data_IF_285031732675
#
_entry.id   IF_285031732675
#
_cell.length_a   1.000
_cell.length_b   1.000
_cell.length_c   1.000
_cell.angle_alpha   90.00
_cell.angle_beta   90.00
_cell.angle_gamma   90.00
#
_symmetry.space_group_name_H-M   'P 1'
#
loop_
_entity.id
_entity.type
_entity.pdbx_description
1 polymer ?
#
# COMPACT_ATOMS: atom_id res chain seq x y z
N UNK A 1 -59.84 -21.16 -5.24
CA UNK A 1 -58.91 -20.72 -5.67
C UNK A 1 -57.83 -21.27 -6.29
N UNK A 2 -58.05 -20.53 -7.86
CA UNK A 2 -56.67 -21.63 -8.63
C UNK A 2 -55.75 -21.12 -8.45
N UNK A 3 -55.17 -22.82 -8.92
CA UNK A 3 -53.66 -23.31 -8.86
C UNK A 3 -52.81 -22.16 -9.57
N UNK A 4 -53.31 -21.68 -10.81
CA UNK A 4 -52.89 -20.56 -11.78
C UNK A 4 -52.43 -19.30 -10.77
N UNK A 5 -53.46 -19.18 -10.04
CA UNK A 5 -52.72 -17.66 -9.09
C UNK A 5 -52.18 -17.71 -8.31
N UNK A 6 -52.06 -19.07 -7.27
CA UNK A 6 -51.36 -19.26 -6.46
C UNK A 6 -49.46 -19.03 -7.37
N UNK A 7 -49.77 -19.92 -8.54
CA UNK A 7 -48.28 -20.22 -9.41
C UNK A 7 -47.62 -18.58 -9.76
N UNK A 8 -48.50 -17.85 -10.44
CA UNK A 8 -48.55 -16.44 -10.64
C UNK A 8 -47.94 -15.23 -9.14
N UNK A 9 -48.29 -16.15 -7.81
CA UNK A 9 -48.18 -15.61 -6.67
C UNK A 9 -46.72 -16.05 -5.92
N UNK A 10 -46.13 -17.04 -6.45
CA UNK A 10 -45.04 -17.60 -6.33
C UNK A 10 -43.70 -17.21 -6.93
N UNK A 11 -44.30 -17.29 -8.37
CA UNK A 11 -42.62 -16.98 -9.55
C UNK A 11 -42.88 -15.25 -9.21
N UNK A 12 -44.17 -14.18 -8.90
CA UNK A 12 -43.79 -13.03 -8.78
C UNK A 12 -42.89 -13.00 -7.51
N UNK A 13 -43.39 -13.43 -6.22
CA UNK A 13 -42.42 -13.36 -5.31
C UNK A 13 -41.00 -13.50 -5.20
N UNK A 14 -40.44 -14.70 -5.84
CA UNK A 14 -39.31 -15.24 -6.79
C UNK A 14 -38.56 -13.87 -7.36
N UNK A 15 -38.90 -13.42 -7.98
CA UNK A 15 -39.03 -12.75 -8.74
C UNK A 15 -38.42 -11.10 -8.39
N UNK A 16 -39.46 -11.05 -7.26
CA UNK A 16 -39.06 -9.67 -6.43
C UNK A 16 -37.78 -9.72 -5.36
N UNK A 17 -37.53 -11.18 -4.93
CA UNK A 17 -36.57 -11.36 -3.86
C UNK A 17 -35.22 -11.62 -4.85
N UNK A 18 -35.49 -11.89 -6.34
CA UNK A 18 -33.81 -12.10 -7.46
C UNK A 18 -34.17 -10.21 -7.57
N UNK A 19 -35.05 -9.34 -7.50
CA UNK A 19 -34.41 -8.18 -7.81
C UNK A 19 -33.94 -7.29 -6.42
N UNK A 20 -34.41 -7.63 -5.55
CA UNK A 20 -34.16 -7.18 -3.97
C UNK A 20 -32.48 -7.77 -4.09
N UNK A 21 -32.43 -9.02 -3.94
CA UNK A 21 -30.47 -9.51 -4.11
C UNK A 21 -29.75 -8.87 -5.42
N UNK A 22 -30.32 -8.28 -6.41
CA UNK A 22 -29.31 -7.95 -7.37
C UNK A 22 -28.72 -6.18 -6.81
N UNK A 23 -30.27 -5.96 -6.22
CA UNK A 23 -29.99 -4.14 -6.04
C UNK A 23 -28.76 -4.00 -4.36
N UNK A 24 -29.16 -5.23 -3.76
CA UNK A 24 -28.28 -5.65 -2.57
C UNK A 24 -26.65 -5.84 -2.50
N UNK A 25 -26.33 -6.41 -4.20
CA UNK A 25 -25.13 -6.85 -4.88
C UNK A 25 -24.63 -5.30 -5.35
N UNK A 26 -25.43 -4.38 -5.61
CA UNK A 26 -25.14 -3.27 -6.30
C UNK A 26 -24.89 -2.20 -5.36
N UNK A 27 -25.65 -2.05 -4.13
CA UNK A 27 -25.17 -1.41 -2.91
C UNK A 27 -24.27 -1.54 -2.46
N UNK A 28 -23.63 -2.92 -2.53
CA UNK A 28 -22.42 -3.59 -1.62
C UNK A 28 -21.12 -3.13 -2.56
N UNK A 29 -21.35 -3.16 -3.89
CA UNK A 29 -20.51 -2.59 -4.56
C UNK A 29 -19.61 -1.29 -4.85
N UNK A 30 -20.80 -0.66 -4.65
CA UNK A 30 -20.55 1.02 -4.58
C UNK A 30 -19.93 1.39 -3.59
N UNK A 31 -20.23 0.52 -2.02
CA UNK A 31 -19.83 0.86 -0.90
C UNK A 31 -18.54 -0.10 -1.01
N UNK A 32 -17.79 -0.67 -1.91
CA UNK A 32 -16.13 -1.68 -2.00
C UNK A 32 -15.51 -0.49 -2.90
N UNK A 33 -16.25 0.15 -3.84
CA UNK A 33 -15.43 1.00 -4.90
C UNK A 33 -14.81 2.41 -4.34
N UNK A 34 -16.04 2.71 -2.91
CA UNK A 34 -15.87 4.27 -2.31
C UNK A 34 -14.98 3.80 -1.16
N UNK A 35 -14.70 2.92 -0.42
CA UNK A 35 -13.40 2.11 0.55
C UNK A 35 -12.44 2.25 -0.59
N UNK A 36 -12.30 1.27 -1.71
CA UNK A 36 -11.19 1.34 -2.43
C UNK A 36 -10.51 2.98 -2.92
N UNK A 37 -11.13 3.60 -3.23
CA UNK A 37 -10.76 5.15 -3.72
C UNK A 37 -10.14 5.54 -2.52
N UNK A 38 -10.63 5.50 -0.98
CA UNK A 38 -10.27 6.26 0.12
C UNK A 38 -8.62 5.58 0.10
N UNK A 39 -8.38 4.06 -0.09
CA UNK A 39 -7.43 3.42 0.35
C UNK A 39 -6.59 3.87 -0.59
N UNK A 40 -6.74 4.15 -2.08
CA UNK A 40 -6.12 4.59 -2.95
C UNK A 40 -5.67 5.88 -2.78
N UNK A 41 -6.45 7.13 -2.76
CA UNK A 41 -6.73 8.36 -2.41
C UNK A 41 -4.94 8.90 -0.55
N UNK A 42 -5.54 7.54 -0.07
CA UNK A 42 -4.55 7.66 1.29
C UNK A 42 -3.10 7.25 0.83
N UNK A 43 -3.00 6.29 0.20
CA UNK A 43 -1.95 5.74 -0.53
C UNK A 43 -0.88 6.51 -1.62
N UNK A 44 -2.06 7.72 -2.62
CA UNK A 44 -1.10 8.49 -3.24
C UNK A 44 -0.80 9.20 -2.63
N UNK A 45 -1.18 9.65 -1.06
CA UNK A 45 -0.83 11.40 0.45
C UNK A 45 1.06 10.85 0.11
N UNK A 46 1.11 9.27 0.33
CA UNK A 46 2.19 8.61 1.03
C UNK A 46 3.22 9.14 -0.21
N UNK A 47 3.41 9.20 -1.30
CA UNK A 47 3.84 9.48 -2.95
C UNK A 47 5.25 10.36 -2.30
N UNK A 48 4.82 11.48 -2.34
CA UNK A 48 5.91 13.02 -2.21
C UNK A 48 6.42 12.53 -1.07
N UNK A 49 6.18 11.95 0.12
CA UNK A 49 7.00 11.32 1.48
C UNK A 49 8.33 10.41 1.18
N UNK A 50 7.45 9.29 0.22
CA UNK A 50 8.49 8.54 -0.10
C UNK A 50 9.54 8.56 -1.17
N UNK A 51 9.17 9.62 -2.24
CA UNK A 51 10.25 10.69 -3.36
C UNK A 51 11.14 11.13 -1.80
N UNK A 52 11.17 11.94 -1.51
CA UNK A 52 11.64 12.30 -0.35
C UNK A 52 12.85 11.70 -0.09
N UNK A 53 12.01 10.47 0.89
CA UNK A 53 13.30 9.29 1.17
C UNK A 53 13.73 8.63 0.78
N UNK A 54 13.82 8.53 -0.63
CA UNK A 54 14.87 8.10 -1.79
C UNK A 54 15.72 9.07 -2.38
N UNK A 55 15.00 10.75 -2.35
CA UNK A 55 16.14 11.48 -2.90
C UNK A 55 17.27 11.64 -1.56
N UNK A 56 16.84 11.73 -0.12
CA UNK A 56 17.82 11.62 0.64
C UNK A 56 18.71 10.38 0.88
N UNK A 57 17.55 9.28 0.61
CA UNK A 57 19.01 7.87 0.43
C UNK A 57 20.46 7.98 -0.61
N UNK A 58 19.46 8.88 -2.15
CA UNK A 58 20.30 8.72 -2.79
C UNK A 58 21.45 9.64 -2.54
N UNK A 59 21.12 11.32 -1.64
CA UNK A 59 22.39 12.07 -1.57
C UNK A 59 23.54 11.29 -0.21
N UNK A 60 22.38 10.38 0.18
CA UNK A 60 23.91 9.58 1.42
C UNK A 60 24.48 8.62 1.02
N UNK A 61 24.58 7.90 -0.33
CA UNK A 61 24.87 7.22 -1.45
C UNK A 61 25.87 7.83 -1.87
N UNK A 62 25.52 9.20 -2.47
CA UNK A 62 26.82 9.93 -3.19
C UNK A 62 27.99 10.33 -1.96
N UNK A 63 27.29 10.48 -0.74
CA UNK A 63 28.66 10.53 0.38
C UNK A 63 29.28 9.61 0.27
N UNK A 64 28.55 8.47 0.86
CA UNK A 64 29.43 7.39 1.04
C UNK A 64 30.54 6.74 -0.06
N UNK A 65 30.08 7.08 -1.75
CA UNK A 65 31.05 6.85 -3.09
C UNK A 65 31.85 7.71 -2.64
N UNK A 66 32.10 9.39 -2.48
CA UNK A 66 32.78 10.25 -2.84
C UNK A 66 33.91 10.43 -1.60
N UNK A 67 33.09 9.77 -0.55
CA UNK A 67 33.87 9.18 0.83
C UNK A 67 34.83 7.76 1.12
N UNK A 68 34.53 6.91 -0.48
CA UNK A 68 34.76 5.65 -0.39
C UNK A 68 34.83 4.57 0.35
N UNK A 69 33.79 5.01 1.14
CA UNK A 69 33.00 4.27 2.79
C UNK A 69 32.75 2.61 2.03
N UNK A 70 33.49 1.81 2.67
CA UNK A 70 33.50 0.08 3.05
C UNK A 70 31.82 -0.40 2.20
N UNK A 71 30.96 -1.28 1.99
CA UNK A 71 29.96 -1.79 2.14
C UNK A 71 29.73 -2.49 1.20
N UNK A 72 28.62 -3.38 0.93
CA UNK A 72 28.51 -4.57 0.26
C UNK A 72 27.83 -4.12 -1.13
N UNK A 73 28.51 -4.72 -1.91
CA UNK A 73 28.03 -4.13 -3.42
C UNK A 73 26.90 -4.48 -3.83
N UNK A 74 26.13 -6.07 -3.18
CA UNK A 74 24.82 -6.60 -3.59
C UNK A 74 23.72 -5.76 -2.90
N UNK A 75 24.51 -5.03 -1.63
CA UNK A 75 23.09 -3.89 -1.09
C UNK A 75 22.93 -3.40 -1.83
N UNK A 76 23.96 -2.38 -2.59
CA UNK A 76 24.24 -1.00 -2.89
C UNK A 76 22.47 -1.49 -4.30
N UNK A 77 23.50 -2.71 -4.90
CA UNK A 77 22.77 -2.95 -6.30
C UNK A 77 21.34 -3.42 -6.20
N UNK A 78 20.85 -4.25 -5.09
CA UNK A 78 19.32 -4.43 -3.98
C UNK A 78 18.45 -2.74 -4.01
N UNK A 79 19.12 -1.96 -3.76
CA UNK A 79 18.70 -0.84 -3.21
C UNK A 79 18.06 -0.40 -4.99
N UNK A 80 18.99 0.03 -5.54
CA UNK A 80 18.90 0.88 -6.81
C UNK A 80 18.01 0.34 -7.66
N UNK A 81 18.17 -0.79 -7.70
CA UNK A 81 17.07 -1.85 -8.55
C UNK A 81 15.23 -1.47 -7.68
N UNK A 82 15.26 -1.34 -6.62
CA UNK A 82 13.81 -1.08 -5.66
C UNK A 82 13.34 0.09 -5.84
N UNK A 83 14.20 1.52 -6.44
CA UNK A 83 13.69 2.73 -6.58
C UNK A 83 12.73 2.97 -7.81
N UNK A 84 12.20 2.48 -8.56
CA UNK A 84 11.54 2.33 -9.71
C UNK A 84 9.99 1.85 -9.04
N UNK A 85 10.16 1.44 -8.40
CA UNK A 85 9.01 0.62 -7.50
C UNK A 85 8.54 1.54 -6.37
N UNK A 86 9.43 2.65 -6.04
CA UNK A 86 8.63 3.45 -5.28
C UNK A 86 7.62 4.59 -5.56
N UNK A 87 7.93 4.36 -6.97
CA UNK A 87 7.18 5.40 -7.52
C UNK A 87 5.76 5.04 -8.76
N UNK A 88 6.15 3.56 -8.31
CA UNK A 88 4.79 2.59 -8.93
C UNK A 88 3.58 2.62 -8.24
N UNK A 89 2.24 2.96 -9.30
CA UNK A 89 0.82 2.85 -9.27
C UNK A 89 0.84 1.59 -8.27
N UNK A 90 1.63 0.32 -8.69
CA UNK A 90 1.21 -1.04 -7.56
C UNK A 90 1.48 -0.99 -6.23
N UNK A 91 0.27 -1.55 -5.39
CA UNK A 91 0.86 -1.12 -3.85
C UNK A 91 1.71 -2.46 -3.58
N UNK A 92 1.58 -3.73 -4.17
CA UNK A 92 2.64 -4.65 -4.40
C UNK A 92 3.35 -4.16 -4.35
N UNK A 93 4.10 -3.99 -5.45
CA UNK A 93 5.51 -3.27 -5.99
C UNK A 93 5.96 -2.38 -5.05
N UNK A 94 5.52 -1.51 -4.32
CA UNK A 94 5.72 0.13 -3.41
C UNK A 94 5.90 -0.65 -2.40
N UNK A 95 5.21 -1.78 -1.39
CA UNK A 95 5.35 -2.32 -0.34
C UNK A 95 6.98 -3.01 0.05
N UNK A 96 7.02 -3.77 -1.27
CA UNK A 96 8.06 -4.70 -1.35
C UNK A 96 9.45 -3.44 -1.45
N UNK A 97 9.22 -2.22 -2.15
CA UNK A 97 9.80 -1.38 -2.06
C UNK A 97 10.36 -0.66 -1.22
N UNK A 98 9.16 -0.58 0.17
CA UNK A 98 9.54 0.12 1.34
C UNK A 98 10.27 -0.34 2.48
N UNK A 99 9.76 -2.45 2.53
CA UNK A 99 10.57 -2.76 3.11
C UNK A 99 11.94 -2.92 3.08
N UNK A 100 12.59 -2.76 1.62
CA UNK A 100 13.99 -2.38 0.84
C UNK A 100 14.06 -0.68 1.49
N UNK A 101 13.54 0.12 1.45
CA UNK A 101 14.12 1.28 1.81
C UNK A 101 14.50 1.59 3.25
N UNK A 102 13.76 1.35 4.23
CA UNK A 102 13.52 0.99 5.57
C UNK A 102 14.97 0.41 5.63
N UNK A 103 15.08 -1.00 5.80
CA UNK A 103 16.26 -1.57 5.91
C UNK A 103 17.58 -0.30 4.89
N UNK A 104 17.39 0.02 4.36
CA UNK A 104 18.43 0.92 3.22
C UNK A 104 18.51 2.04 4.20
N UNK A 105 17.67 2.81 4.68
CA UNK A 105 17.96 3.90 6.10
C UNK A 105 18.67 3.71 6.97
N UNK A 106 18.33 2.08 7.62
CA UNK A 106 18.93 1.20 8.59
C UNK A 106 20.37 1.29 8.45
N UNK A 107 20.79 0.81 7.32
CA UNK A 107 21.92 0.16 7.09
C UNK A 107 23.27 1.73 7.01
N UNK A 108 22.21 2.55 6.28
CA UNK A 108 22.97 3.56 5.26
C UNK A 108 23.45 4.41 6.55
N UNK A 109 22.30 4.47 7.74
CA UNK A 109 23.08 5.10 9.16
C UNK A 109 23.95 4.43 10.32
N UNK A 110 23.89 3.12 10.21
CA UNK A 110 25.01 2.62 10.23
C UNK A 110 26.47 2.61 9.97
N UNK A 111 26.57 2.26 8.72
CA UNK A 111 27.67 2.76 8.16
C UNK A 111 28.14 4.28 8.18
N UNK A 112 27.32 5.41 7.79
CA UNK A 112 27.76 6.66 8.56
C UNK A 112 28.52 6.60 9.50
N UNK A 113 27.43 6.21 11.04
CA UNK A 113 27.99 6.39 12.53
C UNK A 113 29.65 5.69 12.41
N UNK A 114 29.37 4.24 11.95
CA UNK A 114 30.67 3.34 12.14
C UNK A 114 31.93 3.90 11.53
N UNK A 115 31.48 4.26 9.98
CA UNK A 115 32.64 4.61 9.25
C UNK A 115 32.55 5.40 8.67
N UNK A 116 32.12 6.20 8.92
CA UNK A 116 31.95 8.19 8.04
C UNK A 116 32.66 8.63 9.24
N UNK A 117 33.91 9.18 8.67
CA UNK A 117 34.13 10.83 10.07
C UNK A 117 33.77 11.17 10.30
N UNK A 118 33.56 11.66 11.34
CA UNK A 118 32.59 12.89 12.18
C UNK A 118 32.53 14.04 11.47
N UNK A 119 32.60 14.74 10.42
CA UNK A 119 32.25 15.40 9.73
C UNK A 119 31.19 15.95 9.93
N UNK A 120 30.67 17.28 10.21
CA UNK A 120 29.60 17.91 10.09
C UNK A 120 28.48 17.50 8.91
N UNK A 121 29.01 17.14 7.42
CA UNK A 121 27.84 16.48 6.82
C UNK A 121 27.34 14.99 7.06
N UNK A 122 28.12 14.54 7.63
CA UNK A 122 27.57 13.47 8.01
C UNK A 122 26.67 12.91 8.92
N UNK A 123 27.29 13.66 10.53
CA UNK A 123 26.05 14.03 11.39
C UNK A 123 25.05 14.34 10.60
N UNK A 124 24.64 15.60 9.71
CA UNK A 124 23.38 15.99 9.36
C UNK A 124 22.86 15.00 8.54
N UNK A 125 23.38 14.30 7.70
CA UNK A 125 23.10 12.97 7.07
C UNK A 125 22.14 11.94 7.83
N UNK A 126 23.25 11.71 8.62
CA UNK A 126 22.97 10.39 9.97
C UNK A 126 21.57 10.69 10.30
N UNK A 127 21.39 12.56 10.97
CA UNK A 127 20.08 12.80 11.79
C UNK A 127 18.92 12.93 10.88
N UNK A 128 18.90 13.58 9.73
CA UNK A 128 17.91 13.46 8.71
C UNK A 128 17.79 12.05 7.79
N UNK A 129 18.00 10.98 8.12
CA UNK A 129 18.05 9.77 7.98
C UNK A 129 16.99 9.21 9.07
N UNK A 130 17.13 9.68 10.33
CA UNK A 130 16.92 9.34 11.89
C UNK A 130 15.27 9.87 11.34
N UNK A 131 14.78 11.60 11.42
CA UNK A 131 13.99 11.89 11.12
C UNK A 131 13.33 11.28 10.37
N UNK A 132 13.83 11.04 9.04
CA UNK A 132 12.48 11.11 8.48
C UNK A 132 11.93 9.26 8.34
N UNK A 133 12.97 8.36 8.75
CA UNK A 133 12.36 6.74 9.40
C UNK A 133 10.91 7.42 10.31
N UNK A 134 11.04 8.22 11.41
CA UNK A 134 9.86 8.51 12.37
C UNK A 134 8.98 8.96 11.83
N UNK A 135 8.93 9.70 10.91
CA UNK A 135 8.21 10.81 9.53
C UNK A 135 7.64 9.56 9.13
N UNK A 136 7.96 8.80 8.41
CA UNK A 136 7.74 7.36 8.09
C UNK A 136 6.68 6.57 8.22
N UNK A 137 6.89 6.31 10.02
CA UNK A 137 6.00 5.61 10.56
C UNK A 137 4.52 5.82 10.77
N UNK A 138 4.49 7.36 10.84
CA UNK A 138 3.23 8.31 11.35
C UNK A 138 2.68 9.01 9.64
N UNK A 139 3.16 8.70 8.46
CA UNK A 139 2.61 8.99 7.26
C UNK A 139 2.03 7.71 6.34
N UNK A 140 2.35 6.47 7.55
CA UNK A 140 1.99 5.02 7.06
C UNK A 140 0.27 4.79 7.77
N UNK A 141 0.52 5.44 9.26
CA UNK A 141 -0.94 4.93 9.95
C UNK A 141 -2.03 5.26 9.58
N UNK A 142 -2.16 6.45 8.93
CA UNK A 142 -3.26 6.86 8.24
C UNK A 142 -4.17 5.84 7.15
N UNK A 143 -2.60 5.39 6.05
CA UNK A 143 -3.27 4.48 5.25
C UNK A 143 -3.69 3.25 5.87
N UNK A 144 -2.80 2.49 6.58
CA UNK A 144 -2.74 1.06 7.08
C UNK A 144 -4.41 1.44 8.07
N UNK A 145 -4.77 1.71 9.02
CA UNK A 145 -5.92 2.25 9.49
C UNK A 145 -7.49 2.14 8.13
N UNK A 146 -7.09 2.82 7.31
CA UNK A 146 -7.93 2.61 6.41
C UNK A 146 -7.94 1.04 5.24
N UNK A 147 -6.40 0.84 4.85
CA UNK A 147 -6.56 -0.61 4.47
C UNK A 147 -6.96 -1.53 5.50
N UNK A 148 -6.64 -1.96 6.33
CA UNK A 148 -7.28 -2.62 7.31
C UNK A 148 -8.70 -2.90 7.62
N UNK A 149 -9.55 -1.90 7.59
CA UNK A 149 -10.82 -1.44 7.12
C UNK A 149 -11.26 -2.08 5.61
N UNK A 150 -10.44 -1.74 4.86
CA UNK A 150 -11.12 -2.18 3.27
C UNK A 150 -10.72 -3.73 3.25
N UNK A 151 -9.89 -4.23 3.31
CA UNK A 151 -9.25 -5.69 3.98
C UNK A 151 -10.53 -6.89 4.58
N UNK A 152 -10.71 -5.69 5.62
CA UNK A 152 -11.74 -6.33 7.18
C UNK A 152 -13.08 -6.76 6.01
N UNK A 153 -13.34 -5.56 5.04
CA UNK A 153 -15.13 -5.84 4.55
C UNK A 153 -14.69 -6.79 3.08
N UNK A 154 -12.89 -6.50 2.49
CA UNK A 154 -13.23 -7.84 1.53
C UNK A 154 -13.24 -9.25 1.81
N UNK A 155 -12.88 -9.30 3.39
CA UNK A 155 -12.87 -10.70 3.93
C UNK A 155 -14.38 -10.98 4.10
N UNK A 156 -15.38 -10.26 4.21
CA UNK A 156 -16.64 -11.01 4.64
C UNK A 156 -16.99 -12.02 3.34
N UNK A 157 -18.01 -12.86 3.75
CA UNK A 157 -18.60 -13.87 3.00
C UNK A 157 -19.53 -13.31 1.81
N UNK A 158 -20.39 -12.19 2.22
CA UNK A 158 -21.17 -11.88 1.22
C UNK A 158 -20.65 -11.15 0.05
N UNK A 159 -19.58 -10.27 0.65
CA UNK A 159 -18.37 -9.25 -0.36
C UNK A 159 -18.06 -10.53 -1.10
N UNK A 160 -17.03 -11.10 -1.31
CA UNK A 160 -16.49 -13.14 -1.46
C UNK A 160 -17.20 -12.94 -2.63
N UNK A 161 -18.57 -13.21 -2.36
CA UNK A 161 -19.69 -13.90 -3.50
C UNK A 161 -19.74 -12.36 -4.61
N UNK A 162 -20.09 -11.31 -4.24
CA UNK A 162 -20.31 -10.40 -5.03
C UNK A 162 -19.04 -10.02 -5.94
N UNK A 163 -17.75 -9.99 -5.17
CA UNK A 163 -16.50 -10.02 -5.72
C UNK A 163 -16.09 -11.04 -6.77
N UNK A 164 -16.88 -12.23 -6.42
CA UNK A 164 -16.41 -13.33 -7.43
C UNK A 164 -17.38 -13.69 -8.66
N UNK A 165 -18.72 -12.98 -8.73
CA UNK A 165 -19.51 -12.54 -9.36
C UNK A 165 -19.51 -11.56 -10.38
N UNK A 166 -18.94 -10.51 -9.88
CA UNK A 166 -18.52 -9.30 -10.84
C UNK A 166 -17.39 -9.11 -12.01
N UNK A 167 -17.07 -10.68 -12.37
CA UNK A 167 -16.25 -10.72 -13.59
C UNK A 167 -15.08 -9.61 -13.76
N UNK A 168 -14.75 -8.56 -13.19
CA UNK A 168 -13.72 -8.09 -12.97
C UNK A 168 -12.42 -8.40 -12.24
N UNK A 169 -10.92 -8.23 -12.43
CA UNK A 169 -10.02 -8.86 -12.04
C UNK A 169 -10.51 -9.07 -10.31
N UNK A 170 -10.32 -10.01 -9.88
CA UNK A 170 -10.25 -10.25 -8.16
C UNK A 170 -10.20 -8.87 -7.56
N UNK A 171 -10.85 -8.30 -7.11
CA UNK A 171 -10.01 -6.77 -6.47
C UNK A 171 -9.19 -7.62 -5.15
N UNK A 172 -8.03 -7.22 -5.16
CA UNK A 172 -7.00 -7.66 -4.38
C UNK A 172 -7.15 -6.84 -2.66
N UNK A 173 -6.28 -7.58 -1.83
CA UNK A 173 -6.53 -6.77 -0.51
C UNK A 173 -5.97 -6.08 -1.11
N UNK A 174 -5.90 -4.23 0.33
CA UNK A 174 -5.23 -3.70 -0.14
C UNK A 174 -3.49 -4.14 0.47
N UNK A 175 -2.80 -3.52 0.66
CA UNK A 175 -1.21 -4.18 1.23
C UNK A 175 -1.06 -2.98 2.33
N UNK A 176 -0.70 -3.82 3.78
CA UNK A 176 -0.74 -3.19 4.76
C UNK A 176 0.55 -2.83 4.84
N UNK A 177 1.54 -1.39 5.37
CA UNK A 177 3.30 -1.08 5.12
C UNK A 177 3.13 -1.30 6.56
#
# INVERSE_FOLDING_TARGET
MNTLWTILIVVGSLLVLFLLYLLLGWILWLSLKKQENKVMDEFRKIEPFESSRVDLMKEAWIYVDERNLPYKKDFRETFEKAYPDISSQDLVARRKAKETLDFGFIYTRKLLEEKGKRTDKANELIKKLKEKQVEGDNAYQAYDKIAVRYNAILSMANVKIVNKMSGKKRKDPAVIF
#
